data_IF_730939897755
#
_entry.id   IF_730939897755
#
_cell.length_a   1.000
_cell.length_b   1.000
_cell.length_c   1.000
_cell.angle_alpha   90.00
_cell.angle_beta   90.00
_cell.angle_gamma   90.00
#
_symmetry.space_group_name_H-M   'P 1'
#
loop_
_entity.id
_entity.type
_entity.pdbx_description
1 polymer ?
#
# COMPACT_ATOMS: atom_id res chain seq x y z
N UNK A 1 2.40 16.26 8.33
CA UNK A 1 3.28 15.51 7.74
C UNK A 1 2.82 13.71 7.36
N UNK A 2 3.54 13.26 6.74
CA UNK A 2 3.08 11.79 6.09
C UNK A 2 3.95 10.83 6.79
N UNK A 3 3.65 10.20 8.04
CA UNK A 3 4.55 9.22 8.71
C UNK A 3 4.77 8.01 8.05
N UNK A 4 3.58 7.65 7.18
CA UNK A 4 3.43 6.31 6.36
C UNK A 4 5.17 6.48 5.49
N UNK A 5 5.01 7.59 4.45
CA UNK A 5 6.22 7.60 3.57
C UNK A 5 7.05 6.56 3.72
N UNK A 6 7.14 6.14 2.79
CA UNK A 6 8.62 4.97 2.54
C UNK A 6 8.85 4.19 3.39
N UNK A 7 7.73 3.66 4.47
CA UNK A 7 8.06 2.72 5.59
C UNK A 7 7.83 1.18 5.29
N UNK A 8 8.33 0.52 6.08
CA UNK A 8 7.90 -0.94 5.57
C UNK A 8 6.72 -1.34 6.05
N UNK A 9 6.30 -2.15 4.57
CA UNK A 9 4.64 -2.34 4.02
C UNK A 9 4.97 -3.99 4.29
N UNK A 10 3.70 -5.09 4.48
CA UNK A 10 3.57 -6.01 3.95
C UNK A 10 2.16 -5.89 3.68
N UNK A 11 1.77 -7.49 2.91
CA UNK A 11 0.50 -7.13 2.61
C UNK A 11 -0.02 -9.28 2.27
N UNK A 12 -0.71 -9.39 2.76
CA UNK A 12 -1.40 -11.05 2.75
C UNK A 12 -1.30 -11.98 1.60
N UNK A 13 -0.90 -11.14 0.94
CA UNK A 13 -0.24 -11.57 -0.61
C UNK A 13 -0.32 -10.70 -1.90
N UNK A 14 1.00 -11.58 -2.56
CA UNK A 14 0.82 -10.15 -4.08
C UNK A 14 0.46 -11.06 -5.20
N UNK A 15 -0.28 -10.24 -5.66
CA UNK A 15 -0.64 -11.21 -7.26
C UNK A 15 0.31 -11.15 -7.91
N UNK A 16 0.18 -12.52 -8.39
CA UNK A 16 1.40 -12.80 -9.20
C UNK A 16 1.29 -12.91 -10.36
N UNK A 17 2.89 -12.63 -10.83
CA UNK A 17 2.80 -12.71 -12.16
C UNK A 17 2.77 -11.13 -12.61
N UNK A 18 2.41 -10.05 -11.70
CA UNK A 18 2.48 -8.38 -11.73
C UNK A 18 3.57 -7.96 -10.93
N UNK A 19 4.38 -7.66 -11.33
CA UNK A 19 5.76 -7.02 -10.53
C UNK A 19 5.53 -6.04 -9.70
N UNK A 20 4.50 -5.12 -10.03
CA UNK A 20 3.92 -3.79 -9.43
C UNK A 20 3.01 -3.96 -8.41
N UNK A 21 2.69 -5.40 -8.15
CA UNK A 21 1.60 -5.24 -7.36
C UNK A 21 2.22 -5.27 -5.75
N UNK A 22 2.78 -4.48 -5.30
CA UNK A 22 4.21 -4.26 -3.93
C UNK A 22 3.34 -3.55 -3.18
N UNK A 23 3.26 -4.39 -1.79
CA UNK A 23 2.71 -3.36 -0.83
C UNK A 23 3.26 -2.25 -0.35
N UNK A 24 3.98 -1.61 -0.58
CA UNK A 24 5.23 -0.70 -0.56
C UNK A 24 4.66 0.32 -1.37
N UNK A 25 4.11 0.32 -2.47
CA UNK A 25 3.47 1.12 -3.66
C UNK A 25 2.62 2.52 -2.49
N UNK A 26 1.86 1.93 -1.94
CA UNK A 26 0.75 2.55 -0.94
C UNK A 26 1.36 3.61 -0.38
N UNK A 27 2.66 3.46 0.10
CA UNK A 27 3.61 4.18 0.73
C UNK A 27 4.76 5.17 0.15
N UNK A 28 4.70 4.48 -1.32
CA UNK A 28 5.94 5.53 -2.33
C UNK A 28 6.08 7.10 -2.16
N UNK A 29 4.91 7.70 -2.24
CA UNK A 29 4.56 9.05 -2.52
C UNK A 29 3.39 9.19 -3.60
N UNK A 30 4.01 8.47 -4.70
CA UNK A 30 2.75 8.96 -6.04
C UNK A 30 1.39 8.59 -5.57
N UNK A 31 0.12 9.03 -5.67
CA UNK A 31 -0.98 8.80 -5.54
C UNK A 31 -1.83 8.59 -6.76
N UNK A 32 -1.13 8.10 -7.83
CA UNK A 32 -1.47 7.71 -8.98
C UNK A 32 -2.66 6.24 -8.55
N UNK A 33 -3.63 5.98 -8.83
CA UNK A 33 -4.90 5.45 -8.85
C UNK A 33 -5.19 4.11 -9.86
N UNK A 34 -4.22 4.69 -11.24
CA UNK A 34 -4.46 3.79 -12.54
C UNK A 34 -3.25 2.48 -11.58
N UNK A 35 -3.53 1.58 -11.72
CA UNK A 35 -3.04 0.03 -11.42
C UNK A 35 -1.44 -0.03 -12.19
N UNK A 36 -1.98 -0.05 -13.57
CA UNK A 36 -0.77 -0.24 -14.59
C UNK A 36 0.41 0.70 -14.44
N UNK A 37 0.01 2.01 -13.57
CA UNK A 37 1.46 2.82 -13.92
C UNK A 37 2.12 2.88 -12.40
N UNK A 38 1.68 1.32 -11.66
CA UNK A 38 2.55 0.85 -10.69
C UNK A 38 2.93 1.27 -9.21
N UNK A 39 1.87 2.93 -9.08
CA UNK A 39 1.36 3.43 -7.34
C UNK A 39 0.52 2.62 -7.40
N UNK A 40 -0.13 1.52 -6.81
CA UNK A 40 -1.11 0.81 -6.51
C UNK A 40 -0.22 -0.90 -5.78
N UNK A 41 -1.26 -1.31 -4.46
CA UNK A 41 -0.61 -2.49 -4.18
C UNK A 41 -2.11 -3.53 -4.74
N UNK A 42 -1.23 -4.48 -4.76
CA UNK A 42 -2.38 -5.68 -5.21
C UNK A 42 -2.33 -6.92 -4.25
N UNK A 43 -3.25 -7.75 -3.88
CA UNK A 43 -3.50 -9.08 -2.98
C UNK A 43 -3.63 -9.74 -4.30
N UNK A 44 -3.85 -11.29 -4.13
CA UNK A 44 -4.72 -12.40 -4.55
C UNK A 44 -6.75 -11.84 -4.21
N UNK A 45 -6.97 -12.69 -4.62
CA UNK A 45 -8.21 -13.36 -4.23
C UNK A 45 -8.36 -13.95 -2.12
N UNK A 46 -7.39 -13.26 -1.56
CA UNK A 46 -7.60 -13.94 -0.28
C UNK A 46 -9.08 -13.87 0.00
N UNK A 47 -9.19 -14.45 1.14
CA UNK A 47 -10.43 -14.79 2.12
C UNK A 47 -10.69 -13.48 2.60
N UNK A 48 -9.25 -12.85 3.76
CA UNK A 48 -9.42 -11.86 4.62
C UNK A 48 -8.18 -10.84 4.02
N UNK A 49 -7.94 -10.27 2.75
CA UNK A 49 -7.12 -9.69 2.36
C UNK A 49 -6.52 -8.54 3.25
N UNK A 50 -5.51 -8.26 3.94
CA UNK A 50 -4.90 -7.05 4.57
C UNK A 50 -3.68 -6.51 4.44
N UNK A 51 -3.30 -5.27 4.65
CA UNK A 51 -2.05 -4.70 3.84
C UNK A 51 -1.70 -3.91 5.39
N UNK A 52 -0.31 -3.95 5.80
CA UNK A 52 -0.41 -3.17 7.37
C UNK A 52 1.20 -2.60 6.66
N UNK A 53 1.62 -1.25 7.57
CA UNK A 53 2.44 -0.79 7.64
C UNK A 53 3.07 -0.61 8.85
N UNK A 54 4.14 -0.80 9.32
CA UNK A 54 5.75 -1.36 10.52
C UNK A 54 6.34 0.33 10.27
N UNK A 55 5.91 1.12 11.56
CA UNK A 55 6.77 2.20 12.24
C UNK A 55 7.77 1.61 12.98
N UNK A 56 9.18 2.57 13.07
CA UNK A 56 10.24 1.97 13.78
C UNK A 56 10.00 2.57 15.28
N UNK A 57 8.90 2.99 15.38
CA UNK A 57 8.50 3.46 16.89
C UNK A 57 7.44 3.74 16.90
N UNK A 58 6.28 4.29 18.40
CA UNK A 58 5.37 4.53 18.90
C UNK A 58 5.13 6.50 17.95
N UNK A 59 4.10 6.21 17.25
CA UNK A 59 3.61 7.23 17.19
C UNK A 59 2.26 7.55 16.60
N UNK A 60 2.12 8.99 17.29
CA UNK A 60 0.54 9.70 17.57
C UNK A 60 0.15 10.02 15.73
N UNK A 61 -0.88 9.25 15.61
CA UNK A 61 -1.48 9.29 14.10
C UNK A 61 -2.92 9.80 14.49
N UNK A 62 -2.94 11.14 14.40
CA UNK A 62 -4.17 11.90 13.99
C UNK A 62 -5.01 12.12 12.78
N UNK A 63 -4.55 11.36 11.82
CA UNK A 63 -5.43 11.29 10.39
C UNK A 63 -5.19 9.76 9.66
N UNK A 64 -6.13 9.72 8.90
CA UNK A 64 -5.59 8.11 7.74
C UNK A 64 -6.01 8.98 6.06
N UNK A 65 -5.56 8.85 5.16
CA UNK A 65 -5.94 9.14 3.90
C UNK A 65 -5.81 7.71 2.97
N UNK A 66 -6.85 7.54 2.76
CA UNK A 66 -6.49 6.83 1.60
C UNK A 66 -7.25 6.59 0.20
N UNK A 67 -6.34 6.50 -0.63
CA UNK A 67 -6.90 6.55 -2.43
C UNK A 67 -6.88 5.31 -2.85
N UNK A 68 -8.40 5.10 -3.60
CA UNK A 68 -8.56 3.84 -3.85
C UNK A 68 -8.38 4.06 -5.33
N UNK A 69 -8.26 3.18 -6.01
CA UNK A 69 -7.87 2.48 -7.84
C UNK A 69 -8.66 3.16 -8.34
N UNK A 70 -8.67 3.50 -9.74
CA UNK A 70 -9.92 4.07 -10.53
C UNK A 70 -9.68 3.16 -11.71
N UNK A 71 -10.64 3.00 -12.47
CA UNK A 71 -11.11 2.36 -13.29
C UNK A 71 -9.97 2.32 -14.57
#
# INVERSE_FOLDING_TARGET
RNVALKQRTTQTSIFPWIPMSQSKNAVDGNRDNIFEHGSCTHTNYDNSPAWAVTFSGKLTVNRYVLYNRAL
#
